data_IF_352195051353
#
_entry.id   IF_352195051353
#
_cell.length_a   1.000
_cell.length_b   1.000
_cell.length_c   1.000
_cell.angle_alpha   90.00
_cell.angle_beta   90.00
_cell.angle_gamma   90.00
#
_symmetry.space_group_name_H-M   'P 1'
#
loop_
_entity.id
_entity.type
_entity.pdbx_description
1 polymer ?
#
# COMPACT_ATOMS: atom_id res chain seq x y z
N UNK A 1 3.76 20.02 65.52
CA UNK A 1 3.67 19.27 64.49
C UNK A 1 2.70 18.83 63.68
N UNK A 2 2.69 19.40 62.31
CA UNK A 2 1.60 18.54 61.04
C UNK A 2 2.30 19.05 60.09
N UNK A 3 2.98 18.13 59.62
CA UNK A 3 3.80 17.86 58.02
C UNK A 3 2.95 17.29 57.29
N UNK A 4 2.24 17.72 56.10
CA UNK A 4 1.86 17.14 55.29
C UNK A 4 2.19 18.05 53.98
N UNK A 5 3.76 18.89 54.31
CA UNK A 5 3.57 19.79 53.07
C UNK A 5 4.10 18.71 51.96
N UNK A 6 4.07 18.91 50.60
CA UNK A 6 4.35 18.38 49.35
C UNK A 6 3.67 19.09 47.95
N UNK A 7 4.98 20.27 48.02
CA UNK A 7 4.63 20.98 46.91
C UNK A 7 4.58 20.30 45.07
N UNK A 8 3.30 20.86 44.85
CA UNK A 8 3.31 20.84 43.30
C UNK A 8 2.77 22.16 43.06
N UNK A 9 3.56 22.80 42.51
CA UNK A 9 4.18 23.89 41.94
C UNK A 9 2.67 24.11 40.46
N UNK A 10 1.64 24.53 40.98
CA UNK A 10 1.12 24.40 39.70
C UNK A 10 1.18 26.22 39.24
N UNK A 11 2.10 26.12 37.93
CA UNK A 11 2.85 26.69 37.15
C UNK A 11 1.61 27.42 36.42
N UNK A 12 1.01 28.89 36.65
CA UNK A 12 0.17 29.56 36.01
C UNK A 12 1.14 30.36 34.91
N UNK A 13 0.48 29.88 33.58
CA UNK A 13 0.47 30.24 32.19
C UNK A 13 0.23 31.82 32.24
N UNK A 14 1.08 32.74 32.68
CA UNK A 14 1.63 34.37 32.19
C UNK A 14 -0.01 34.74 31.41
N UNK A 15 -0.79 35.09 31.99
CA UNK A 15 -1.60 35.72 31.55
C UNK A 15 -1.20 37.13 32.16
N UNK A 16 -0.60 38.00 31.51
CA UNK A 16 0.12 39.01 31.77
C UNK A 16 -1.10 40.20 32.91
N UNK A 17 -0.74 40.48 33.92
CA UNK A 17 -1.09 41.42 34.80
C UNK A 17 -0.37 42.81 34.53
N UNK A 18 -0.54 43.50 33.39
CA UNK A 18 -0.40 44.34 32.87
C UNK A 18 -1.23 45.30 32.59
N UNK A 19 -1.37 46.22 33.88
CA UNK A 19 -2.14 47.48 33.51
C UNK A 19 -3.61 47.43 32.20
N UNK A 20 -4.40 46.45 31.99
CA UNK A 20 -5.27 46.46 30.68
C UNK A 20 -6.66 46.28 31.25
N UNK A 21 -6.77 45.73 32.53
CA UNK A 21 -8.55 45.80 32.54
C UNK A 21 -8.46 46.04 34.14
N UNK A 22 -8.81 47.40 35.11
CA UNK A 22 -9.28 48.01 35.91
C UNK A 22 -10.03 47.49 36.72
N UNK A 23 -10.05 46.36 37.17
CA UNK A 23 -10.67 45.59 38.40
C UNK A 23 -9.87 44.84 39.45
N UNK A 24 -10.54 45.20 40.32
CA UNK A 24 -9.97 44.66 42.15
C UNK A 24 -9.22 43.57 41.78
N UNK A 25 -8.35 43.24 42.43
CA UNK A 25 -7.98 41.48 42.17
C UNK A 25 -8.46 40.54 42.72
N UNK A 26 -9.32 40.59 43.75
CA UNK A 26 -10.56 39.81 44.68
C UNK A 26 -11.34 39.32 43.85
N UNK A 27 -11.57 40.48 42.94
CA UNK A 27 -12.89 40.18 41.95
C UNK A 27 -12.61 39.27 40.94
N UNK A 28 -10.96 39.26 40.23
CA UNK A 28 -10.88 38.74 39.30
C UNK A 28 -10.58 37.20 39.94
N UNK A 29 -9.90 37.02 41.13
CA UNK A 29 -9.42 36.31 41.63
C UNK A 29 -10.81 34.84 42.30
N UNK A 30 -12.53 35.66 42.57
CA UNK A 30 -13.03 34.77 42.83
C UNK A 30 -13.56 34.52 41.70
N UNK A 31 -13.86 35.32 40.43
CA UNK A 31 -14.55 34.88 39.27
C UNK A 31 -13.92 33.43 38.75
N UNK A 32 -12.31 33.56 38.87
CA UNK A 32 -11.57 32.72 38.24
C UNK A 32 -11.42 31.24 38.90
N UNK A 33 -11.90 31.37 40.36
CA UNK A 33 -12.35 30.54 41.18
C UNK A 33 -13.42 30.01 41.07
N UNK A 34 -14.68 30.37 40.34
CA UNK A 34 -15.89 30.02 40.69
C UNK A 34 -16.00 29.35 39.23
N UNK A 35 -15.26 30.42 38.17
CA UNK A 35 -15.17 28.94 36.62
C UNK A 35 -14.44 28.13 37.12
N UNK A 36 -13.15 28.09 37.61
CA UNK A 36 -12.17 26.51 38.04
C UNK A 36 -13.66 25.87 38.57
N UNK A 37 -14.01 25.81 39.51
CA UNK A 37 -14.85 25.22 40.30
C UNK A 37 -16.63 24.43 39.53
N UNK A 38 -17.09 25.36 38.87
CA UNK A 38 -17.55 25.15 37.70
C UNK A 38 -17.39 24.17 36.84
N UNK A 39 -16.04 24.23 36.18
CA UNK A 39 -15.30 23.55 35.44
C UNK A 39 -14.91 22.61 35.90
N UNK A 40 -14.56 22.35 37.20
CA UNK A 40 -14.37 20.78 37.94
C UNK A 40 -15.62 19.90 38.18
N UNK A 41 -16.51 20.62 38.34
CA UNK A 41 -17.84 19.76 38.67
C UNK A 41 -18.78 19.33 37.46
N UNK A 42 -18.61 20.09 36.05
CA UNK A 42 -19.32 19.35 34.81
C UNK A 42 -18.58 18.49 34.04
N UNK A 43 -17.10 18.06 34.44
CA UNK A 43 -17.08 16.77 33.79
C UNK A 43 -16.18 17.13 32.34
N UNK A 44 -14.75 17.53 32.63
CA UNK A 44 -14.44 18.53 31.75
C UNK A 44 -13.63 17.34 29.82
N UNK A 45 -13.41 17.57 28.75
CA UNK A 45 -13.05 17.04 28.17
C UNK A 45 -11.62 17.75 26.94
N UNK A 46 -10.67 16.98 27.28
CA UNK A 46 -9.76 17.44 26.46
C UNK A 46 -9.60 17.27 24.88
N UNK A 47 -9.77 18.38 24.24
CA UNK A 47 -9.08 17.54 22.39
C UNK A 47 -8.05 18.65 21.60
N UNK A 48 -6.92 18.12 21.47
CA UNK A 48 -5.93 18.50 20.72
C UNK A 48 -6.31 18.30 18.64
N UNK A 49 -6.39 19.66 18.81
CA UNK A 49 -6.64 19.64 16.72
C UNK A 49 -4.75 19.76 16.85
N UNK A 50 -4.50 18.65 15.88
CA UNK A 50 -3.46 19.11 14.88
C UNK A 50 -3.80 19.87 13.26
N UNK A 51 -2.87 21.66 13.53
CA UNK A 51 -2.97 22.17 12.62
C UNK A 51 -1.73 22.37 11.79
N UNK A 52 -1.68 23.00 10.88
CA UNK A 52 -0.59 23.58 10.53
C UNK A 52 -0.24 24.89 11.03
N UNK A 53 0.83 25.95 10.29
CA UNK A 53 0.59 27.18 11.40
C UNK A 53 -0.57 28.39 10.53
N UNK A 54 -1.10 28.55 11.49
CA UNK A 54 -2.52 29.21 11.11
C UNK A 54 -2.33 30.98 10.80
N UNK A 55 -2.90 31.12 9.93
CA UNK A 55 -3.49 32.82 9.60
C UNK A 55 -3.68 33.37 10.89
N UNK A 56 -2.97 34.63 10.90
CA UNK A 56 -3.75 35.81 11.61
C UNK A 56 -5.43 35.81 11.39
N UNK A 57 -6.26 35.71 10.61
CA UNK A 57 -7.54 35.62 9.88
C UNK A 57 -8.07 34.24 10.64
N UNK A 58 -7.61 33.41 10.92
CA UNK A 58 -7.96 31.91 10.73
C UNK A 58 -7.66 31.89 12.67
N UNK A 59 -6.98 32.44 13.29
CA UNK A 59 -6.85 32.35 14.62
C UNK A 59 -7.92 33.18 15.33
N UNK A 60 -8.64 34.25 14.72
CA UNK A 60 -9.23 35.10 15.20
C UNK A 60 -10.67 34.07 14.58
N UNK A 61 -11.06 33.74 13.73
CA UNK A 61 -11.77 32.86 13.55
C UNK A 61 -12.07 31.68 14.54
N UNK A 62 -11.00 30.88 15.02
CA UNK A 62 -11.00 29.78 15.84
C UNK A 62 -11.40 30.34 17.05
N UNK A 63 -10.40 31.33 17.42
CA UNK A 63 -11.04 31.90 18.84
C UNK A 63 -12.80 32.83 19.01
N UNK A 64 -13.19 32.84 17.84
CA UNK A 64 -14.82 33.48 18.07
C UNK A 64 -15.30 32.06 18.15
N UNK A 65 -15.32 31.26 17.60
CA UNK A 65 -16.08 29.42 17.87
C UNK A 65 -16.19 28.76 18.97
N UNK A 66 -14.86 28.98 19.67
CA UNK A 66 -14.58 29.52 21.32
C UNK A 66 -15.48 29.95 21.65
N UNK A 67 -15.44 31.52 21.95
CA UNK A 67 -16.45 32.42 22.44
C UNK A 67 -18.02 31.56 22.40
N UNK A 68 -18.45 31.68 21.39
CA UNK A 68 -19.62 31.12 20.80
C UNK A 68 -20.19 29.91 21.79
N UNK A 69 -19.17 28.74 21.30
CA UNK A 69 -19.75 27.81 22.18
C UNK A 69 -19.19 27.76 24.12
N UNK A 70 -18.66 28.61 24.44
CA UNK A 70 -18.24 28.53 25.90
C UNK A 70 -16.99 27.70 25.86
N UNK A 71 -16.48 27.58 25.06
CA UNK A 71 -14.93 26.58 24.97
C UNK A 71 -13.80 27.29 25.08
N UNK A 72 -12.91 27.11 26.37
CA UNK A 72 -11.60 27.80 26.25
C UNK A 72 -10.52 27.19 24.92
N UNK A 73 -9.97 27.75 24.80
CA UNK A 73 -9.27 27.75 23.34
C UNK A 73 -7.74 28.43 23.74
N UNK A 74 -7.06 27.26 23.32
CA UNK A 74 -5.69 27.75 23.42
C UNK A 74 -4.89 27.10 22.02
N UNK A 75 -3.21 28.11 21.51
CA UNK A 75 -2.46 27.10 20.82
C UNK A 75 -1.19 27.19 21.32
N UNK A 76 -1.49 25.45 21.47
CA UNK A 76 0.12 25.18 21.19
C UNK A 76 1.67 25.48 20.38
N UNK A 77 2.28 26.35 20.04
CA UNK A 77 3.17 26.58 19.51
C UNK A 77 3.67 25.45 18.82
N UNK A 78 4.15 24.64 20.06
CA UNK A 78 5.71 23.56 19.77
C UNK A 78 5.07 22.42 19.41
N UNK A 79 3.50 22.03 19.51
CA UNK A 79 3.31 20.94 19.23
C UNK A 79 2.01 21.34 17.90
N UNK A 80 2.57 22.25 17.47
CA UNK A 80 1.47 23.04 15.88
C UNK A 80 -0.48 22.39 16.31
N UNK A 81 -0.75 22.84 17.43
CA UNK A 81 -2.04 22.00 17.76
C UNK A 81 -2.88 23.25 18.82
N UNK A 82 -4.16 23.43 17.91
CA UNK A 82 -5.32 23.89 18.67
C UNK A 82 -5.89 23.21 20.08
N UNK A 83 -5.56 23.54 21.36
CA UNK A 83 -6.31 23.04 22.23
C UNK A 83 -7.57 23.33 22.74
N UNK A 84 -8.63 22.59 22.92
CA UNK A 84 -10.37 22.84 23.50
C UNK A 84 -10.28 22.06 25.06
N UNK A 85 -10.77 23.25 25.59
CA UNK A 85 -11.15 22.68 26.80
C UNK A 85 -12.25 23.44 27.57
N UNK A 86 -13.34 22.36 27.87
CA UNK A 86 -14.61 23.27 28.25
C UNK A 86 -15.63 21.38 28.42
N UNK A 87 -16.79 21.63 28.62
CA UNK A 87 -17.96 20.19 28.32
C UNK A 87 -17.64 19.18 27.37
N UNK A 88 -18.27 18.28 27.78
CA UNK A 88 -17.83 17.54 26.51
C UNK A 88 -18.25 17.57 25.18
N UNK A 89 -19.67 18.21 25.77
CA UNK A 89 -20.56 18.27 24.31
C UNK A 89 -20.22 19.60 23.91
N UNK A 90 -19.61 20.51 24.37
CA UNK A 90 -19.66 21.54 23.51
C UNK A 90 -18.07 21.87 22.84
N UNK A 91 -17.27 20.98 23.86
CA UNK A 91 -15.87 20.45 23.34
C UNK A 91 -15.40 19.57 21.54
N UNK A 92 -16.97 18.91 21.74
CA UNK A 92 -17.28 17.95 20.56
C UNK A 92 -17.56 18.91 19.69
N UNK A 93 -18.81 19.89 19.45
CA UNK A 93 -19.55 21.08 18.85
C UNK A 93 -18.34 21.90 18.06
N UNK A 94 -17.34 22.71 18.87
CA UNK A 94 -16.53 23.40 18.72
C UNK A 94 -15.01 23.03 17.80
N UNK A 95 -14.94 21.88 18.27
CA UNK A 95 -14.03 20.70 17.34
C UNK A 95 -14.39 20.75 15.88
N UNK A 96 -15.74 20.64 15.94
CA UNK A 96 -16.41 19.92 14.34
C UNK A 96 -16.48 21.28 13.82
N UNK A 97 -16.85 22.16 13.93
CA UNK A 97 -16.71 23.59 13.96
C UNK A 97 -15.98 24.20 13.23
N UNK A 98 -14.82 24.46 14.08
CA UNK A 98 -12.86 24.50 13.80
C UNK A 98 -12.94 23.65 12.73
N UNK A 99 -12.82 22.66 13.03
CA UNK A 99 -12.60 21.68 11.23
C UNK A 99 -13.46 22.12 10.21
N UNK A 100 -14.70 22.47 10.47
CA UNK A 100 -15.40 22.92 9.13
C UNK A 100 -14.50 24.69 8.99
N UNK A 101 -13.93 25.09 9.28
CA UNK A 101 -13.67 27.12 9.27
C UNK A 101 -12.12 26.17 8.85
N UNK A 102 -11.32 25.79 9.29
CA UNK A 102 -10.28 25.59 8.74
C UNK A 102 -10.32 24.60 7.52
N UNK A 103 -11.15 23.35 7.04
CA UNK A 103 -11.35 22.46 5.77
C UNK A 103 -12.17 23.74 4.67
N UNK A 104 -12.51 24.99 5.22
CA UNK A 104 -13.53 26.15 4.12
C UNK A 104 -12.38 26.81 3.63
N UNK A 105 -11.58 27.14 4.91
CA UNK A 105 -10.56 28.52 4.24
C UNK A 105 -9.80 27.41 3.13
N UNK A 106 -9.35 25.97 3.71
CA UNK A 106 -8.82 25.04 2.18
C UNK A 106 -9.71 24.91 1.19
N UNK A 107 -10.58 25.36 1.24
CA UNK A 107 -11.70 25.45 -0.04
C UNK A 107 -11.70 26.75 -0.84
N UNK A 108 -11.21 27.60 -1.08
CA UNK A 108 -10.41 28.98 -1.61
C UNK A 108 -9.43 28.37 -3.14
N UNK A 109 -9.27 27.01 -2.62
CA UNK A 109 -8.43 25.82 -3.86
C UNK A 109 -9.64 24.97 -4.37
N UNK A 110 -10.57 25.10 -6.02
CA UNK A 110 -10.74 24.11 -6.22
C UNK A 110 -10.69 22.89 -6.16
N UNK A 111 -11.42 21.96 -6.51
CA UNK A 111 -10.51 20.68 -6.95
C UNK A 111 -10.28 20.40 -7.72
N UNK A 112 -9.43 21.06 -8.42
CA UNK A 112 -8.12 20.90 -9.24
C UNK A 112 -6.98 19.73 -9.12
N UNK A 113 -7.04 18.88 -9.48
CA UNK A 113 -6.28 17.81 -9.64
C UNK A 113 -5.52 17.91 -8.47
N UNK A 114 -4.68 17.19 -7.76
CA UNK A 114 -3.70 16.91 -7.28
C UNK A 114 -2.66 16.66 -8.32
N UNK A 115 -2.79 16.85 -9.31
CA UNK A 115 -1.60 16.49 -10.07
C UNK A 115 -0.07 16.52 -9.65
N UNK A 116 0.48 15.70 -9.29
CA UNK A 116 1.97 16.10 -8.58
C UNK A 116 2.66 17.26 -8.39
N UNK A 117 2.75 17.67 -7.09
CA UNK A 117 3.61 18.46 -6.51
C UNK A 117 4.91 18.34 -6.35
N UNK A 118 4.80 16.12 -6.64
CA UNK A 118 6.30 16.15 -6.79
C UNK A 118 6.64 15.39 -7.91
N UNK A 119 7.38 15.60 -8.73
CA UNK A 119 8.39 14.82 -10.18
C UNK A 119 8.50 13.51 -9.79
N UNK A 120 8.21 12.66 -10.56
CA UNK A 120 8.55 10.93 -10.24
C UNK A 120 9.68 11.19 -10.32
N UNK A 121 10.61 10.08 -9.63
CA UNK A 121 12.07 9.91 -9.80
C UNK A 121 12.74 10.82 -8.74
N UNK A 122 11.86 12.02 -7.97
CA UNK A 122 12.86 12.97 -7.19
C UNK A 122 12.86 12.58 -5.73
N UNK A 123 13.57 13.12 -4.77
CA UNK A 123 13.70 12.82 -3.14
C UNK A 123 12.36 13.24 -2.96
N UNK A 124 12.08 14.78 -3.40
CA UNK A 124 10.41 14.89 -2.83
C UNK A 124 9.39 13.89 -2.95
N UNK A 125 9.51 13.18 -4.73
CA UNK A 125 8.58 12.13 -4.54
C UNK A 125 8.45 11.06 -3.45
N UNK A 126 10.08 10.63 -3.77
CA UNK A 126 10.28 9.06 -2.39
C UNK A 126 9.56 9.48 -1.14
N UNK A 127 10.07 10.31 -0.35
CA UNK A 127 9.65 10.74 0.53
C UNK A 127 7.96 11.21 1.11
N UNK A 128 7.76 11.82 -0.17
CA UNK A 128 5.83 11.80 0.04
C UNK A 128 5.46 10.44 -0.10
N UNK A 129 6.07 9.41 -1.02
CA UNK A 129 5.42 7.84 -0.88
C UNK A 129 5.79 6.97 0.76
N UNK A 130 6.94 7.63 1.04
CA UNK A 130 7.18 7.22 2.34
C UNK A 130 6.01 7.94 3.32
N UNK A 131 5.75 9.10 3.10
CA UNK A 131 5.09 10.01 4.26
C UNK A 131 3.30 9.40 4.66
N UNK A 132 2.92 9.64 3.07
CA UNK A 132 1.65 9.18 3.25
C UNK A 132 0.88 8.06 2.83
N UNK A 133 1.91 7.23 2.55
CA UNK A 133 1.53 5.66 1.92
C UNK A 133 0.49 5.73 1.37
N UNK A 134 0.59 5.57 0.07
CA UNK A 134 -0.62 5.72 -1.09
C UNK A 134 -1.02 4.78 -0.85
N UNK A 135 -2.57 4.66 -1.32
CA UNK A 135 -3.61 3.73 -1.26
C UNK A 135 -3.91 3.91 -2.98
N UNK A 136 -4.74 2.63 -3.13
CA UNK A 136 -5.45 2.67 -4.40
C UNK A 136 -6.67 3.60 -4.80
N UNK A 137 -6.21 4.77 -5.24
CA UNK A 137 -7.28 5.59 -4.97
C UNK A 137 -8.65 5.04 -5.76
N UNK A 138 -8.48 4.12 -6.88
CA UNK A 138 -10.11 3.63 -7.49
C UNK A 138 -10.53 2.69 -6.21
N UNK A 139 -10.28 1.85 -5.26
CA UNK A 139 -10.57 1.36 -4.68
C UNK A 139 -12.12 1.75 -3.50
N UNK A 140 -13.00 1.01 -3.58
CA UNK A 140 -14.29 1.91 -3.23
C UNK A 140 -13.92 1.98 -1.91
N UNK A 141 -13.29 1.61 -0.68
CA UNK A 141 -12.59 1.90 0.43
C UNK A 141 -12.12 2.98 0.39
N UNK A 142 -11.08 3.67 -0.49
CA UNK A 142 -10.57 5.14 -0.69
C UNK A 142 -11.27 6.34 -1.43
N UNK A 143 -12.31 5.70 -2.05
CA UNK A 143 -13.22 6.88 -2.31
C UNK A 143 -14.10 7.67 -2.10
N UNK A 144 -13.99 7.84 -0.78
CA UNK A 144 -14.66 8.87 0.66
C UNK A 144 -14.06 9.79 0.96
N UNK A 145 -12.23 10.14 0.44
CA UNK A 145 -11.38 11.02 0.77
C UNK A 145 -10.46 10.22 2.25
N UNK A 146 -10.63 9.32 3.28
CA UNK A 146 -10.37 8.68 4.32
C UNK A 146 -8.97 7.87 4.09
N UNK A 147 -8.02 8.35 4.52
CA UNK A 147 -6.93 8.10 5.01
C UNK A 147 -6.99 6.83 5.10
N UNK A 148 -5.74 5.82 5.15
CA UNK A 148 -5.79 4.35 5.07
C UNK A 148 -5.97 4.11 6.79
N UNK A 149 -5.24 5.28 7.52
CA UNK A 149 -5.37 4.70 8.97
C UNK A 149 -6.96 5.17 9.35
N UNK A 150 -7.35 6.18 8.87
CA UNK A 150 -9.03 6.33 9.21
C UNK A 150 -9.61 4.98 9.07
N UNK A 151 -8.92 4.34 7.93
CA UNK A 151 -10.16 3.42 7.14
C UNK A 151 -9.59 1.90 8.53
N UNK A 152 -8.61 1.99 8.72
CA UNK A 152 -8.17 0.74 9.17
C UNK A 152 -8.68 0.66 10.73
N UNK A 153 -8.14 1.86 11.59
CA UNK A 153 -8.94 2.52 12.81
C UNK A 153 -10.46 1.75 12.91
N UNK A 154 -11.08 2.24 11.96
CA UNK A 154 -12.83 2.03 11.87
C UNK A 154 -13.45 0.54 11.86
N UNK A 155 -12.63 -0.49 10.93
CA UNK A 155 -12.71 -1.63 10.98
C UNK A 155 -12.51 -2.55 12.40
N UNK A 156 -13.40 -2.20 13.28
CA UNK A 156 -13.95 -3.22 14.30
C UNK A 156 -14.58 -4.68 14.08
N UNK A 157 -15.35 -4.47 13.23
CA UNK A 157 -16.83 -5.03 13.24
C UNK A 157 -17.05 -5.56 11.88
N UNK A 158 -16.10 -5.23 10.59
CA UNK A 158 -16.45 -5.02 9.26
C UNK A 158 -15.35 -6.14 8.74
N UNK A 159 -15.71 -7.01 7.51
CA UNK A 159 -15.14 -7.35 6.61
C UNK A 159 -14.08 -6.55 5.74
N UNK A 160 -12.70 -6.79 5.96
CA UNK A 160 -11.85 -6.10 5.49
C UNK A 160 -11.92 -6.51 4.05
N UNK A 161 -12.44 -7.59 3.31
CA UNK A 161 -12.21 -8.13 2.08
C UNK A 161 -13.42 -7.82 1.20
N UNK A 162 -13.51 -6.85 0.38
CA UNK A 162 -14.21 -6.46 -0.67
C UNK A 162 -14.06 -7.89 -2.60
N UNK A 163 -15.35 -8.03 -2.97
CA UNK A 163 -14.89 -7.81 -4.55
C UNK A 163 -15.78 -7.19 -5.20
N UNK A 164 -15.80 -6.90 -6.38
CA UNK A 164 -16.92 -5.90 -7.32
C UNK A 164 -16.10 -6.80 -8.85
N UNK A 165 -17.26 -6.18 -9.57
CA UNK A 165 -16.74 -6.28 -11.04
C UNK A 165 -16.46 -4.96 -11.19
N UNK A 166 -15.42 -5.11 -12.33
CA UNK A 166 -14.35 -4.00 -12.75
C UNK A 166 -15.09 -2.75 -13.95
N UNK A 167 -14.71 -1.80 -13.28
CA UNK A 167 -15.28 -0.84 -14.90
C UNK A 167 -15.61 -1.56 -15.90
N UNK A 168 -16.23 -1.12 -17.43
CA UNK A 168 -15.56 -1.30 -18.68
C UNK A 168 -14.17 -0.82 -19.25
N UNK A 169 -13.65 0.09 -18.96
CA UNK A 169 -12.51 0.37 -18.95
C UNK A 169 -11.54 -0.46 -18.83
N UNK A 170 -11.79 -0.61 -17.22
CA UNK A 170 -10.57 -1.83 -16.68
C UNK A 170 -10.67 -2.91 -17.14
N UNK A 171 -12.17 -3.58 -17.36
CA UNK A 171 -11.97 -5.21 -17.95
C UNK A 171 -11.30 -4.82 -18.79
N UNK A 172 -11.84 -3.99 -20.17
CA UNK A 172 -11.33 -4.00 -21.61
C UNK A 172 -9.76 -3.87 -21.43
N UNK A 173 -9.06 -3.22 -20.47
CA UNK A 173 -7.27 -3.05 -20.62
C UNK A 173 -7.25 -4.73 -19.95
N UNK A 174 -7.53 -5.36 -19.15
CA UNK A 174 -7.29 -6.50 -18.65
C UNK A 174 -7.58 -7.69 -19.58
N UNK A 175 -8.33 -7.36 -20.44
CA UNK A 175 -9.02 -8.84 -21.49
C UNK A 175 -7.43 -8.20 -22.35
N UNK A 176 -7.14 -7.08 -23.01
CA UNK A 176 -6.19 -6.81 -23.98
C UNK A 176 -4.65 -7.15 -23.42
N UNK A 177 -4.39 -6.87 -22.17
CA UNK A 177 -3.68 -8.11 -21.31
C UNK A 177 -3.46 -8.99 -21.45
N UNK A 178 -4.08 -10.15 -21.30
CA UNK A 178 -4.69 -11.39 -21.31
C UNK A 178 -4.09 -11.82 -22.54
N UNK A 179 -4.88 -11.34 -24.25
CA UNK A 179 -4.95 -11.29 -25.19
C UNK A 179 -3.02 -11.16 -25.82
N UNK A 180 -2.11 -10.06 -24.99
CA UNK A 180 -1.36 -9.39 -25.64
C UNK A 180 0.14 -10.36 -25.04
N UNK A 181 -0.67 -11.30 -23.81
CA UNK A 181 0.43 -12.25 -23.37
C UNK A 181 0.48 -13.48 -24.11
N UNK A 182 -0.85 -14.02 -24.58
CA UNK A 182 -1.38 -15.44 -24.81
C UNK A 182 -0.39 -15.53 -26.08
N UNK A 183 0.08 -16.93 -26.22
CA UNK A 183 1.22 -17.39 -27.29
C UNK A 183 0.14 -18.89 -27.74
N UNK A 184 -0.42 -18.73 -28.99
CA UNK A 184 -0.98 -20.46 -28.95
C UNK A 184 -0.11 -21.11 -29.69
N UNK A 185 0.77 -20.87 -30.13
CA UNK A 185 1.70 -22.01 -30.49
C UNK A 185 2.62 -22.57 -29.08
N UNK A 186 2.50 -22.33 -27.75
CA UNK A 186 3.21 -22.37 -26.72
C UNK A 186 1.99 -23.09 -25.71
N UNK A 187 0.43 -23.41 -26.55
CA UNK A 187 -0.77 -24.17 -25.68
C UNK A 187 0.07 -25.83 -25.78
N UNK A 188 -0.06 -26.32 -24.95
CA UNK A 188 0.04 -27.74 -24.58
C UNK A 188 1.73 -27.98 -24.37
N UNK A 189 2.54 -26.81 -24.88
CA UNK A 189 3.68 -27.20 -24.20
C UNK A 189 4.28 -27.28 -23.25
N UNK A 190 5.01 -28.61 -22.53
CA UNK A 190 5.77 -28.47 -21.76
C UNK A 190 5.20 -29.77 -20.68
N UNK A 191 5.38 -29.84 -19.65
CA UNK A 191 4.72 -31.11 -18.85
C UNK A 191 3.81 -30.58 -18.27
N UNK A 192 3.47 -29.54 -17.65
CA UNK A 192 2.13 -28.87 -16.52
C UNK A 192 1.53 -28.22 -17.66
N UNK A 193 1.07 -28.62 -19.20
CA UNK A 193 0.57 -28.16 -19.83
C UNK A 193 -0.44 -29.14 -20.58
N UNK A 194 -0.04 -30.43 -20.24
CA UNK A 194 -0.82 -31.55 -20.92
C UNK A 194 -2.12 -31.65 -21.09
N UNK A 195 -2.34 -31.65 -21.96
CA UNK A 195 -4.16 -31.71 -22.60
C UNK A 195 -4.72 -30.42 -22.48
N UNK A 196 -3.93 -29.46 -23.10
CA UNK A 196 -3.92 -27.98 -23.53
C UNK A 196 -4.20 -28.01 -24.68
N UNK A 197 -5.35 -28.03 -25.98
CA UNK A 197 -4.91 -27.90 -27.35
C UNK A 197 -5.26 -26.44 -27.79
N UNK A 198 -6.14 -25.39 -26.81
CA UNK A 198 -7.33 -24.31 -27.15
C UNK A 198 -6.26 -23.11 -27.69
N UNK A 199 -7.23 -22.14 -28.63
CA UNK A 199 -6.88 -21.54 -29.50
C UNK A 199 -6.74 -19.95 -28.56
N UNK A 200 -7.64 -19.65 -27.99
CA UNK A 200 -7.73 -18.66 -27.55
C UNK A 200 -8.00 -18.75 -25.64
N UNK A 201 -8.00 -17.28 -24.83
CA UNK A 201 -8.37 -17.30 -23.19
C UNK A 201 -9.84 -16.16 -23.99
N UNK A 202 -10.51 -16.04 -23.91
CA UNK A 202 -12.12 -15.65 -23.76
C UNK A 202 -12.38 -15.42 -22.50
N UNK A 203 -11.60 -14.03 -21.66
CA UNK A 203 -11.91 -13.21 -20.45
C UNK A 203 -14.19 -12.93 -20.07
N UNK A 204 -14.51 -13.37 -19.65
CA UNK A 204 -15.56 -13.71 -19.39
C UNK A 204 -16.04 -12.74 -18.39
N UNK A 205 -15.08 -12.60 -17.23
CA UNK A 205 -15.26 -11.55 -15.67
C UNK A 205 -14.30 -11.20 -15.60
N UNK A 206 -14.07 -10.03 -14.47
CA UNK A 206 -12.93 -9.60 -14.07
C UNK A 206 -13.48 -9.09 -12.63
N UNK A 207 -12.72 -9.20 -11.93
CA UNK A 207 -13.37 -8.89 -10.25
C UNK A 207 -12.36 -8.45 -9.89
N UNK A 208 -12.20 -7.10 -8.94
CA UNK A 208 -11.16 -6.41 -8.10
C UNK A 208 -11.20 -6.96 -7.08
N UNK A 209 -10.06 -7.31 -6.52
CA UNK A 209 -10.37 -7.87 -4.85
C UNK A 209 -9.45 -6.68 -3.72
N UNK A 210 -10.74 -5.90 -3.03
CA UNK A 210 -10.28 -4.98 -2.46
C UNK A 210 -10.32 -5.45 -0.86
N UNK A 211 -9.07 -6.24 -0.38
CA UNK A 211 -7.77 -6.12 0.75
C UNK A 211 -7.32 -6.16 1.39
N UNK A 212 -7.85 -5.16 2.43
CA UNK A 212 -7.27 -4.01 3.46
C UNK A 212 -5.82 -4.60 3.85
N UNK A 213 -6.16 -5.86 4.53
CA UNK A 213 -4.96 -6.83 5.96
C UNK A 213 -4.07 -7.19 4.87
N UNK A 214 -4.15 -7.36 3.54
CA UNK A 214 -2.92 -8.31 2.57
C UNK A 214 -2.30 -6.52 1.60
N UNK A 215 -3.00 -5.69 1.96
CA UNK A 215 -2.82 -4.34 0.88
C UNK A 215 -1.68 -3.76 2.32
N UNK A 216 -2.29 -3.70 3.47
CA UNK A 216 -1.39 -3.16 4.64
C UNK A 216 0.25 -3.91 4.50
N UNK A 217 -0.23 -4.88 4.73
CA UNK A 217 1.48 -6.18 4.94
C UNK A 217 2.08 -5.87 3.53
N UNK A 218 1.60 -5.89 2.63
CA UNK A 218 2.16 -5.39 1.36
C UNK A 218 2.59 -3.84 1.28
N UNK A 219 2.08 -2.84 0.88
CA UNK A 219 2.55 -1.38 1.08
C UNK A 219 3.40 -1.46 2.00
N UNK A 220 3.36 -2.16 3.80
CA UNK A 220 4.80 -2.00 4.59
C UNK A 220 5.71 -2.37 3.46
N UNK A 221 5.51 -3.78 2.72
CA UNK A 221 6.96 -4.20 2.47
C UNK A 221 7.03 -3.15 1.15
N UNK A 222 6.44 -2.43 0.43
CA UNK A 222 6.87 -1.72 -0.34
C UNK A 222 7.44 -0.71 -0.02
N UNK A 223 7.18 0.16 1.09
CA UNK A 223 7.82 1.21 1.54
C UNK A 223 9.03 0.77 2.22
N UNK A 224 9.01 -0.10 2.97
CA UNK A 224 10.47 -0.86 3.46
C UNK A 224 11.24 -1.16 1.81
N UNK A 225 11.26 -1.48 0.56
CA UNK A 225 11.79 -2.03 -0.23
C UNK A 225 12.24 -0.89 -0.76
N UNK A 226 11.34 0.59 -0.78
CA UNK A 226 11.65 2.19 -1.06
C UNK A 226 12.57 2.86 -0.34
N UNK A 227 12.76 2.38 0.92
CA UNK A 227 13.22 2.95 2.06
C UNK A 227 14.89 2.45 1.77
N UNK A 228 15.19 0.69 1.62
CA UNK A 228 16.29 0.10 1.48
C UNK A 228 16.73 0.78 -0.15
N UNK A 229 16.33 0.80 -0.71
CA UNK A 229 16.55 1.68 -2.16
C UNK A 229 17.27 3.03 -2.33
N UNK A 230 16.64 3.99 -1.01
CA UNK A 230 17.39 5.15 -1.53
C UNK A 230 18.07 5.33 0.09
N UNK A 231 18.66 3.96 0.02
CA UNK A 231 19.95 4.16 1.50
C UNK A 231 20.95 3.00 0.77
N UNK A 232 20.38 2.30 -0.41
CA UNK A 232 21.10 1.21 -0.98
C UNK A 232 22.44 1.72 -1.63
N UNK A 233 23.51 1.70 -1.14
CA UNK A 233 25.07 1.91 -2.11
C UNK A 233 24.70 1.29 -3.49
N UNK A 234 23.75 -0.02 -3.69
CA UNK A 234 23.77 -0.27 -5.22
C UNK A 234 22.64 0.64 -5.73
N UNK A 235 21.91 1.52 -5.84
CA UNK A 235 20.82 2.42 -6.18
C UNK A 235 19.40 1.67 -6.67
N UNK A 236 18.69 2.18 -7.03
CA UNK A 236 17.28 1.41 -6.82
C UNK A 236 17.36 0.34 -8.06
N UNK A 237 16.75 -0.59 -8.21
CA UNK A 237 17.08 -2.21 -8.81
C UNK A 237 16.73 -1.71 -10.53
N UNK A 238 17.79 -2.34 -11.22
CA UNK A 238 17.73 -2.11 -12.65
C UNK A 238 16.52 -2.77 -13.06
N UNK A 239 15.88 -2.19 -14.44
CA UNK A 239 14.73 -2.59 -15.13
C UNK A 239 15.59 -4.28 -15.58
N UNK A 240 14.51 -5.28 -15.92
CA UNK A 240 14.87 -6.68 -16.59
C UNK A 240 15.86 -6.61 -17.99
N UNK A 241 15.55 -5.79 -18.41
CA UNK A 241 15.96 -5.18 -20.13
C UNK A 241 17.26 -4.91 -19.98
N UNK A 242 17.51 -4.12 -19.24
CA UNK A 242 18.91 -3.07 -18.59
C UNK A 242 19.95 -3.48 -17.85
N UNK A 243 19.58 -5.25 -17.43
CA UNK A 243 20.44 -5.91 -17.05
C UNK A 243 21.70 -6.43 -17.50
N UNK A 244 22.84 -6.52 -17.73
CA UNK A 244 24.17 -6.70 -19.00
C UNK A 244 23.24 -8.49 -19.55
N UNK A 245 23.62 -8.64 -20.48
CA UNK A 245 24.21 -9.92 -21.17
C UNK A 245 25.16 -10.84 -20.73
N UNK A 246 24.75 -11.75 -20.37
CA UNK A 246 26.41 -12.55 -19.41
C UNK A 246 25.76 -14.03 -19.51
N UNK A 247 26.88 -14.84 -19.30
CA UNK A 247 26.77 -16.27 -19.14
C UNK A 247 25.92 -17.01 -18.38
N UNK A 248 24.79 -17.73 -18.63
CA UNK A 248 23.65 -18.03 -17.61
C UNK A 248 22.98 -17.73 -17.40
N UNK A 249 22.59 -16.48 -18.08
CA UNK A 249 21.51 -15.80 -18.35
C UNK A 249 20.83 -14.80 -19.71
N UNK A 250 21.39 -15.44 -20.50
CA UNK A 250 21.27 -14.85 -21.94
C UNK A 250 19.96 -15.11 -22.43
N UNK A 251 19.06 -16.17 -22.03
CA UNK A 251 17.48 -16.68 -22.31
C UNK A 251 16.82 -16.07 -21.17
N UNK A 252 17.03 -15.80 -20.49
CA UNK A 252 16.54 -14.44 -19.46
C UNK A 252 16.19 -13.32 -20.05
N UNK A 253 17.42 -12.36 -20.35
CA UNK A 253 17.95 -11.32 -20.55
C UNK A 253 17.58 -10.85 -22.37
N UNK A 254 17.71 -12.34 -23.43
CA UNK A 254 17.10 -11.86 -24.48
C UNK A 254 15.62 -11.44 -24.79
N UNK A 255 15.00 -12.36 -23.98
CA UNK A 255 13.32 -11.80 -23.71
C UNK A 255 13.13 -10.39 -23.98
N UNK A 256 14.09 -9.34 -23.58
CA UNK A 256 13.83 -8.27 -23.18
C UNK A 256 12.67 -7.67 -22.12
N UNK A 257 12.00 -6.66 -22.39
CA UNK A 257 11.07 -6.17 -21.11
C UNK A 257 10.04 -7.39 -20.66
N UNK A 258 9.72 -6.83 -19.30
CA UNK A 258 8.43 -8.18 -18.92
C UNK A 258 7.21 -7.39 -19.92
N UNK A 259 6.94 -8.40 -20.00
CA UNK A 259 5.21 -8.90 -21.49
C UNK A 259 4.63 -7.99 -20.80
N UNK A 260 3.94 -7.70 -18.92
CA UNK A 260 2.48 -7.43 -18.40
C UNK A 260 3.57 -5.76 -18.30
N UNK A 261 4.48 -5.53 -18.08
CA UNK A 261 4.92 -4.05 -17.84
C UNK A 261 5.30 -3.69 -19.30
N UNK A 262 5.57 -4.43 -20.83
CA UNK A 262 5.54 -3.53 -21.95
C UNK A 262 4.18 -3.54 -22.15
N UNK A 263 3.30 -4.51 -22.09
CA UNK A 263 1.84 -4.25 -22.79
C UNK A 263 0.43 -3.63 -21.74
N UNK A 264 1.05 -3.07 -20.73
CA UNK A 264 0.25 -2.51 -20.19
C UNK A 264 -0.09 -1.32 -20.58
N UNK A 265 -1.46 -1.30 -19.64
CA UNK A 265 -2.53 0.11 -19.86
C UNK A 265 -1.69 1.15 -19.02
N UNK A 266 -1.73 2.30 -19.55
CA UNK A 266 -1.89 3.65 -18.55
C UNK A 266 -2.79 3.34 -16.91
N UNK A 267 -3.51 3.31 -17.07
CA UNK A 267 -4.56 2.72 -16.47
C UNK A 267 -4.39 1.98 -15.35
N UNK A 268 -3.89 0.73 -15.69
CA UNK A 268 -3.58 -0.62 -14.33
C UNK A 268 -2.17 0.21 -13.67
N UNK A 269 -1.12 0.85 -14.63
CA UNK A 269 -0.08 1.49 -13.97
C UNK A 269 -0.05 2.62 -12.63
N UNK A 270 -1.40 3.19 -12.43
CA UNK A 270 -1.74 4.72 -12.15
C UNK A 270 -0.80 4.18 -10.89
N UNK A 271 -0.88 3.24 -10.00
CA UNK A 271 -0.41 3.13 -8.78
C UNK A 271 0.29 2.27 -8.40
N UNK A 272 0.99 1.98 -9.38
CA UNK A 272 2.21 1.26 -9.71
C UNK A 272 3.92 2.03 -9.53
N UNK A 273 5.24 1.19 -8.75
CA UNK A 273 6.32 2.48 -8.51
C UNK A 273 7.26 1.19 -9.07
N UNK A 274 7.35 1.50 -10.50
CA UNK A 274 8.26 0.54 -11.33
C UNK A 274 9.31 0.81 -10.92
N UNK A 275 10.02 1.97 -10.09
CA UNK A 275 11.36 2.15 -9.73
C UNK A 275 12.28 1.03 -8.86
N UNK A 276 10.67 0.08 -8.39
CA UNK A 276 11.06 -0.96 -7.58
C UNK A 276 10.75 -1.98 -8.36
N UNK A 277 10.73 -2.59 -8.90
CA UNK A 277 9.95 -3.59 -10.04
C UNK A 277 8.28 -4.03 -9.78
N UNK A 278 8.22 -2.92 -9.12
CA UNK A 278 6.65 -3.18 -8.92
C UNK A 278 5.97 -3.61 -10.61
N UNK A 279 5.37 -5.12 -10.38
CA UNK A 279 4.85 -5.26 -11.64
C UNK A 279 4.01 -6.17 -11.05
N UNK A 280 2.87 -6.30 -12.51
CA UNK A 280 2.01 -7.01 -12.46
C UNK A 280 2.49 -8.39 -12.68
N UNK A 281 1.62 -9.53 -12.47
CA UNK A 281 2.00 -10.98 -13.16
C UNK A 281 0.81 -11.74 -12.75
N UNK A 282 0.43 -12.74 -13.81
CA UNK A 282 -0.50 -14.05 -13.69
C UNK A 282 0.10 -15.07 -12.75
N UNK A 283 -0.51 -15.38 -11.60
CA UNK A 283 -0.60 -16.32 -11.37
C UNK A 283 -1.92 -17.63 -11.49
N UNK A 284 -1.55 -18.33 -12.31
CA UNK A 284 -2.83 -19.82 -12.62
C UNK A 284 -2.99 -20.55 -10.61
N UNK A 285 -4.09 -20.57 -10.98
CA UNK A 285 -4.69 -21.46 -10.04
C UNK A 285 -5.61 -22.70 -10.05
N UNK A 286 -5.45 -23.69 -9.22
CA UNK A 286 -7.20 -24.10 -8.83
C UNK A 286 -8.25 -23.39 -8.29
N UNK A 287 -9.19 -23.57 -9.11
CA UNK A 287 -10.91 -23.14 -8.41
C UNK A 287 -10.70 -23.35 -6.71
N UNK A 288 -10.21 -24.69 -6.39
CA UNK A 288 -10.26 -24.80 -4.74
C UNK A 288 -9.56 -23.70 -3.87
N UNK A 289 -8.53 -23.26 -4.59
CA UNK A 289 -7.49 -22.37 -4.22
C UNK A 289 -7.55 -20.95 -4.04
N UNK A 290 -9.31 -20.73 -4.58
CA UNK A 290 -8.98 -19.11 -5.09
C UNK A 290 -9.75 -18.60 -3.75
N UNK A 291 -10.93 -18.80 -3.32
CA UNK A 291 -11.19 -18.20 -2.00
C UNK A 291 -10.15 -17.96 -0.84
N UNK A 292 -9.39 -19.28 -0.54
CA UNK A 292 -8.07 -18.79 0.04
C UNK A 292 -6.80 -17.49 -0.23
N UNK A 293 -6.65 -17.68 -1.45
CA UNK A 293 -6.14 -16.64 -2.03
C UNK A 293 -6.67 -15.25 -1.65
N UNK A 294 -7.64 -15.20 -1.96
CA UNK A 294 -8.39 -13.46 -2.16
C UNK A 294 -8.58 -13.37 -0.54
N UNK A 295 -9.02 -14.50 0.17
CA UNK A 295 -9.04 -14.16 1.64
C UNK A 295 -7.56 -13.95 2.42
N UNK A 296 -6.46 -14.87 1.99
CA UNK A 296 -5.55 -15.04 3.01
C UNK A 296 -4.14 -14.55 1.92
N UNK A 297 -3.79 -14.30 1.08
CA UNK A 297 -2.80 -14.31 -0.11
C UNK A 297 -2.55 -15.60 -0.34
N UNK A 298 -1.20 -15.43 -1.17
CA UNK A 298 -0.49 -16.36 -1.28
C UNK A 298 0.56 -16.41 -0.52
N UNK A 299 0.77 -18.14 0.48
CA UNK A 299 2.04 -17.98 1.14
C UNK A 299 2.79 -18.89 0.94
N UNK A 300 4.52 -18.42 0.83
CA UNK A 300 5.55 -19.63 0.39
C UNK A 300 5.47 -20.59 1.07
N UNK A 301 4.96 -20.69 1.94
CA UNK A 301 5.36 -21.66 2.92
C UNK A 301 4.12 -23.14 2.69
N UNK A 302 3.29 -22.91 1.83
CA UNK A 302 1.98 -23.53 1.27
C UNK A 302 2.08 -24.02 -0.03
N UNK A 303 3.16 -23.22 -1.15
CA UNK A 303 3.91 -23.94 -1.85
C UNK A 303 4.64 -25.01 -2.34
N UNK A 304 4.47 -25.49 -3.57
CA UNK A 304 5.03 -27.50 -3.71
C UNK A 304 6.43 -27.14 -3.59
N UNK A 305 7.21 -28.34 -2.81
CA UNK A 305 8.20 -28.74 -3.08
C UNK A 305 9.24 -28.89 -4.41
N UNK A 306 7.64 -28.81 -5.25
CA UNK A 306 8.34 -29.15 -6.48
C UNK A 306 8.80 -28.20 -7.60
N UNK A 307 8.63 -27.02 -7.04
CA UNK A 307 8.94 -25.80 -7.70
C UNK A 307 10.55 -25.22 -8.14
N UNK A 308 10.41 -25.40 -9.62
CA UNK A 308 11.98 -25.45 -10.14
C UNK A 308 13.05 -24.45 -9.31
N UNK A 309 12.68 -23.00 -8.85
CA UNK A 309 13.48 -21.89 -7.95
C UNK A 309 13.16 -22.68 -6.67
N UNK A 310 12.33 -23.21 -5.85
CA UNK A 310 12.29 -23.47 -4.59
C UNK A 310 10.78 -23.15 -3.88
N UNK A 311 10.85 -22.87 -3.01
CA UNK A 311 9.42 -22.53 -2.25
C UNK A 311 9.02 -21.27 -2.08
N UNK A 312 8.23 -20.65 -3.19
CA UNK A 312 8.36 -19.59 -3.32
C UNK A 312 7.26 -19.26 -4.02
N UNK A 313 6.19 -17.78 -4.18
CA UNK A 313 5.22 -17.37 -4.54
C UNK A 313 5.57 -17.28 -6.18
N UNK A 314 4.92 -18.03 -7.32
CA UNK A 314 5.45 -17.70 -8.57
C UNK A 314 4.70 -17.33 -9.19
N UNK A 315 4.76 -16.08 -9.85
CA UNK A 315 4.14 -15.08 -11.11
C UNK A 315 4.95 -15.47 -12.59
N UNK A 316 4.03 -15.42 -14.02
CA UNK A 316 4.27 -15.25 -15.24
C UNK A 316 4.11 -13.77 -15.75
N UNK A 317 4.41 -13.93 -16.57
CA UNK A 317 4.64 -12.75 -17.38
C UNK A 317 3.24 -12.87 -18.67
N UNK A 318 3.03 -13.92 -18.71
CA UNK A 318 2.19 -14.78 -19.93
C UNK A 318 1.00 -15.61 -19.63
N UNK A 319 0.20 -14.75 -20.09
CA UNK A 319 -1.46 -15.81 -19.67
C UNK A 319 -1.51 -16.98 -20.08
N UNK A 320 -0.62 -17.22 -21.26
CA UNK A 320 -0.40 -18.93 -21.46
C UNK A 320 -0.03 -19.98 -20.28
N UNK A 321 0.73 -19.50 -19.65
CA UNK A 321 1.72 -19.89 -18.54
C UNK A 321 0.86 -20.38 -17.37
N UNK A 322 0.25 -19.29 -16.92
CA UNK A 322 -0.83 -19.02 -15.46
C UNK A 322 -2.18 -20.22 -16.03
N UNK A 323 -2.63 -20.57 -17.43
CA UNK A 323 -3.23 -21.49 -17.71
C UNK A 323 -3.32 -22.38 -17.79
N UNK A 324 -1.50 -22.79 -17.45
CA UNK A 324 -1.13 -24.44 -17.58
C UNK A 324 -1.76 -24.61 -15.98
N UNK A 325 -1.57 -23.66 -14.86
CA UNK A 325 -2.21 -24.41 -13.84
C UNK A 325 -3.70 -23.27 -12.97
N UNK A 326 -4.65 -23.63 -14.46
CA UNK A 326 -5.61 -23.26 -13.67
C UNK A 326 -6.56 -24.60 -12.96
N UNK A 327 -5.90 -25.85 -13.21
CA UNK A 327 -6.96 -26.72 -13.28
C UNK A 327 -5.58 -27.99 -13.32
N UNK A 328 -6.27 -29.35 -13.23
CA UNK A 328 -5.37 -30.04 -12.96
C UNK A 328 -5.08 -30.63 -14.37
N UNK A 329 -3.61 -31.25 -14.63
CA UNK A 329 -3.23 -31.48 -16.19
C UNK A 329 -3.95 -32.30 -16.47
N UNK A 330 -4.13 -33.42 -15.69
CA UNK A 330 -5.09 -34.66 -15.82
C UNK A 330 -6.67 -34.48 -16.11
N UNK A 331 -7.06 -33.28 -15.55
CA UNK A 331 -8.86 -32.98 -15.55
C UNK A 331 -8.74 -31.49 -15.92
N UNK A 332 -8.48 -31.03 -17.40
CA UNK A 332 -8.72 -29.79 -17.82
C UNK A 332 -10.23 -29.46 -17.81
N UNK A 333 -10.69 -28.15 -17.74
CA UNK A 333 -12.10 -27.84 -18.15
C UNK A 333 -12.21 -27.06 -18.99
N UNK A 334 -13.14 -26.04 -19.21
CA UNK A 334 -13.69 -25.04 -20.43
C UNK A 334 -13.51 -23.60 -20.09
N UNK A 335 -13.80 -23.52 -18.54
CA UNK A 335 -13.12 -22.52 -18.03
C UNK A 335 -12.16 -22.46 -16.80
N UNK A 336 -11.53 -21.07 -16.68
CA UNK A 336 -10.33 -21.27 -15.92
C UNK A 336 -10.36 -19.81 -15.36
N UNK A 337 -9.30 -19.78 -14.30
CA UNK A 337 -9.28 -18.72 -13.55
C UNK A 337 -7.94 -18.84 -13.40
N UNK A 338 -7.60 -17.27 -12.95
CA UNK A 338 -5.96 -16.67 -12.72
C UNK A 338 -6.08 -15.53 -12.04
N UNK A 339 -5.40 -15.31 -11.16
CA UNK A 339 -5.13 -13.61 -11.12
C UNK A 339 -4.05 -13.27 -11.36
N UNK A 340 -4.09 -11.79 -12.12
CA UNK A 340 -3.65 -10.93 -12.03
C UNK A 340 -2.95 -10.34 -10.48
N UNK A 341 -1.88 -10.23 -9.95
CA UNK A 341 -1.33 -9.97 -9.33
C UNK A 341 -0.38 -9.17 -9.07
N UNK A 342 0.02 -7.52 -8.08
CA UNK A 342 1.25 -7.11 -8.13
C UNK A 342 2.31 -7.88 -7.15
N UNK A 343 3.41 -7.80 -7.95
CA UNK A 343 4.70 -8.25 -7.30
C UNK A 343 5.76 -7.19 -7.04
N UNK A 344 6.81 -7.37 -6.06
CA UNK A 344 7.75 -6.58 -6.04
C UNK A 344 8.54 -7.20 -5.73
N UNK A 345 9.21 -6.72 -7.25
CA UNK A 345 10.48 -7.95 -7.92
C UNK A 345 11.80 -7.73 -7.43
N UNK A 346 11.99 -5.90 -6.94
CA UNK A 346 13.07 -5.48 -6.84
C UNK A 346 14.15 -5.47 -7.06
N UNK A 347 15.33 -5.86 -6.77
CA UNK A 347 16.98 -6.32 -7.18
C UNK A 347 16.31 -8.05 -7.53
N UNK A 348 16.30 -8.15 -9.13
CA UNK A 348 16.43 -9.90 -8.93
C UNK A 348 17.88 -10.31 -9.06
N UNK A 349 17.43 -11.67 -8.73
CA UNK A 349 18.53 -12.62 -9.51
C UNK A 349 18.15 -13.65 -9.91
N UNK A 350 18.89 -13.09 -11.40
CA UNK A 350 18.40 -14.16 -12.97
C UNK A 350 19.42 -15.72 -13.00
N UNK A 351 18.43 -16.79 -13.19
CA UNK A 351 18.76 -17.72 -13.23
C UNK A 351 18.40 -18.49 -14.50
N UNK A 352 19.25 -19.10 -15.23
CA UNK A 352 18.63 -20.05 -16.04
C UNK A 352 19.15 -21.53 -15.74
N UNK A 353 19.67 -22.25 -14.79
CA UNK A 353 19.91 -23.23 -13.62
C UNK A 353 18.94 -23.22 -12.70
N UNK A 354 17.99 -24.12 -13.11
CA UNK A 354 17.06 -24.28 -11.59
C UNK A 354 17.71 -24.88 -10.24
N UNK A 355 17.35 -25.07 -9.27
CA UNK A 355 17.96 -24.64 -7.69
C UNK A 355 16.76 -24.30 -7.01
N UNK A 356 16.70 -25.41 -6.03
CA UNK A 356 15.69 -25.15 -4.31
C UNK A 356 15.94 -24.36 -3.64
N UNK A 357 15.98 -22.84 -4.18
CA UNK A 357 16.37 -21.65 -3.38
C UNK A 357 15.62 -21.84 -2.29
N UNK A 358 15.94 -21.70 -0.86
CA UNK A 358 15.30 -21.02 -0.04
C UNK A 358 14.92 -19.92 0.56
N UNK A 359 15.57 -18.65 -0.39
CA UNK A 359 15.66 -17.34 -0.04
C UNK A 359 16.25 -16.77 -1.50
N UNK A 360 16.03 -15.74 -1.93
CA UNK A 360 16.76 -14.80 -2.83
C UNK A 360 18.22 -15.34 -2.67
N UNK A 361 19.02 -15.14 -3.35
CA UNK A 361 20.33 -15.64 -3.34
C UNK A 361 21.30 -14.15 -2.38
N UNK A 362 22.19 -14.33 -2.16
CA UNK A 362 23.25 -13.20 -1.67
C UNK A 362 23.45 -12.27 -3.03
N UNK A 363 23.64 -11.13 -2.86
CA UNK A 363 24.33 -10.74 -3.74
C UNK A 363 25.78 -10.69 -3.68
N UNK A 364 26.75 -11.51 -2.98
CA UNK A 364 28.39 -11.29 -2.84
C UNK A 364 28.44 -12.67 -2.79
N UNK A 365 27.73 -14.28 -1.98
CA UNK A 365 27.98 -15.39 -1.90
C UNK A 365 27.43 -16.29 -2.91
N UNK A 366 26.25 -15.55 -3.33
CA UNK A 366 25.12 -16.10 -4.28
C UNK A 366 24.93 -17.36 -3.48
N UNK A 367 24.81 -17.69 -2.19
CA UNK A 367 23.77 -18.37 -1.73
C UNK A 367 22.83 -18.17 -1.10
N UNK A 368 21.71 -19.06 -0.63
CA UNK A 368 20.55 -18.69 -0.21
C UNK A 368 20.61 -18.58 1.27
N UNK A 369 21.93 -18.83 1.99
CA UNK A 369 21.71 -19.16 3.16
C UNK A 369 23.01 -18.13 3.97
N UNK A 370 23.01 -16.99 3.19
CA UNK A 370 24.39 -16.53 3.69
C UNK A 370 23.72 -15.88 5.33
N UNK A 371 25.14 -16.13 6.18
CA UNK A 371 24.86 -15.61 7.18
C UNK A 371 26.00 -14.19 7.62
N UNK A 372 26.32 -13.67 6.11
CA UNK A 372 27.24 -12.53 6.69
C UNK A 372 26.16 -11.07 6.97
N UNK A 373 26.43 -10.61 7.91
CA UNK A 373 24.93 -9.66 8.16
C UNK A 373 25.86 -8.28 7.69
N UNK A 374 26.98 -7.85 6.87
CA UNK A 374 27.02 -6.94 5.85
C UNK A 374 26.10 -6.75 4.37
N UNK A 375 26.45 -8.51 4.05
CA UNK A 375 26.21 -8.65 2.69
C UNK A 375 24.09 -8.86 2.58
N UNK A 376 23.75 -8.25 1.60
CA UNK A 376 22.40 -8.05 1.01
C UNK A 376 21.69 -9.26 0.30
N UNK A 377 20.73 -10.48 0.46
CA UNK A 377 20.32 -10.86 -0.23
C UNK A 377 19.54 -9.92 -1.91
N UNK A 378 19.56 -10.64 -3.00
CA UNK A 378 18.29 -10.03 -3.95
C UNK A 378 16.71 -10.14 -3.07
N UNK A 379 16.00 -9.48 -3.84
CA UNK A 379 14.73 -9.58 -3.58
C UNK A 379 14.02 -10.55 -3.96
N UNK A 380 14.10 -10.75 -5.31
CA UNK A 380 13.25 -11.93 -6.01
C UNK A 380 14.41 -12.65 -6.83
N UNK A 381 13.82 -14.22 -7.27
CA UNK A 381 14.35 -14.94 -8.31
C UNK A 381 13.80 -14.70 -10.03
N UNK A 382 14.16 -14.63 -10.83
CA UNK A 382 14.03 -14.74 -12.14
C UNK A 382 14.59 -15.88 -12.88
N UNK A 383 13.69 -16.58 -13.21
CA UNK A 383 14.68 -17.73 -14.02
C UNK A 383 13.31 -18.30 -15.13
N UNK A 384 14.05 -19.32 -15.93
CA UNK A 384 13.40 -20.30 -17.27
C UNK A 384 14.15 -21.60 -16.93
N UNK A 385 13.21 -22.42 -17.47
CA UNK A 385 13.87 -23.40 -17.56
C UNK A 385 14.21 -23.94 -19.17
N UNK A 386 15.21 -23.93 -18.85
CA UNK A 386 16.38 -24.42 -20.00
C UNK A 386 15.93 -25.80 -20.61
N UNK A 387 15.61 -26.96 -20.39
CA UNK A 387 15.06 -28.24 -20.46
C UNK A 387 14.05 -28.32 -21.29
N UNK A 388 13.30 -26.91 -21.09
CA UNK A 388 12.01 -26.49 -22.20
C UNK A 388 12.14 -25.65 -23.41
N UNK A 389 13.75 -25.81 -23.37
CA UNK A 389 14.13 -24.24 -24.21
C UNK A 389 13.88 -22.64 -23.36
N UNK A 390 13.44 -22.82 -22.61
CA UNK A 390 13.55 -21.41 -22.41
C UNK A 390 12.17 -20.33 -21.98
N UNK A 391 10.70 -21.93 -22.71
CA UNK A 391 9.82 -20.98 -22.65
C UNK A 391 8.98 -19.76 -22.16
N UNK A 392 9.02 -19.89 -21.16
CA UNK A 392 8.07 -19.06 -20.06
C UNK A 392 9.80 -18.57 -18.69
N UNK A 393 9.29 -17.12 -18.89
CA UNK A 393 9.75 -16.59 -17.66
C UNK A 393 9.04 -16.57 -16.06
N UNK A 394 10.02 -17.21 -15.01
CA UNK A 394 8.96 -17.28 -14.10
C UNK A 394 9.74 -16.30 -12.93
N UNK A 395 8.62 -15.86 -12.00
CA UNK A 395 9.41 -14.21 -10.99
C UNK A 395 8.97 -15.38 -9.64
N UNK A 396 9.93 -15.64 -9.39
CA UNK A 396 9.53 -16.06 -7.59
C UNK A 396 9.68 -14.94 -6.77
N UNK A 397 8.89 -15.17 -5.80
CA UNK A 397 9.02 -14.07 -4.04
C UNK A 397 9.06 -14.87 -3.01
N UNK A 398 9.42 -14.75 -2.30
CA UNK A 398 10.21 -15.59 -0.75
C UNK A 398 9.17 -15.00 0.11
N UNK A 399 8.71 -14.25 0.16
CA UNK A 399 7.92 -13.44 1.51
C UNK A 399 6.32 -12.80 0.80
N UNK A 400 5.54 -13.51 1.74
CA UNK A 400 4.36 -13.70 1.97
C UNK A 400 3.82 -11.77 1.32
N UNK A 401 3.97 -11.11 1.44
CA UNK A 401 3.70 -9.41 1.62
C UNK A 401 4.70 -9.12 0.27
N UNK A 402 5.22 -10.36 -0.50
CA UNK A 402 5.92 -8.96 -1.33
C UNK A 402 5.07 -9.12 -2.83
N UNK A 403 3.61 -9.89 -2.40
CA UNK A 403 2.93 -9.72 -3.47
C UNK A 403 1.65 -9.19 -3.21
N UNK A 404 0.29 -8.82 -3.61
CA UNK A 404 -0.81 -8.79 -3.59
C UNK A 404 -1.64 -9.21 -5.28
N UNK A 405 -2.90 -10.23 -4.80
CA UNK A 405 -4.06 -10.20 -5.36
C UNK A 405 -4.92 -8.95 -5.60
N UNK A 406 -4.90 -8.46 -6.45
CA UNK A 406 -5.45 -7.29 -6.68
C UNK A 406 -7.07 -7.97 -7.84
N UNK A 407 -6.64 -8.81 -8.73
CA UNK A 407 -7.76 -8.79 -10.08
C UNK A 407 -7.87 -10.33 -9.86
N UNK A 408 -9.20 -10.58 -10.18
CA UNK A 408 -9.75 -12.35 -10.41
C UNK A 408 -9.82 -12.23 -11.93
N UNK A 409 -9.39 -12.95 -12.45
CA UNK A 409 -10.14 -13.02 -14.14
C UNK A 409 -10.66 -14.72 -14.21
N UNK A 410 -11.93 -14.07 -15.00
CA UNK A 410 -11.73 -16.38 -15.14
C UNK A 410 -12.80 -15.80 -16.37
N UNK A 411 -11.98 -16.81 -17.51
CA UNK A 411 -12.19 -16.90 -18.25
C UNK A 411 -12.50 -18.32 -19.01
N UNK A 412 -13.02 -18.60 -20.70
CA UNK A 412 -13.12 -19.28 -21.37
C UNK A 412 -12.44 -20.15 -22.19
N UNK A 413 -11.51 -20.65 -22.18
CA UNK A 413 -10.90 -21.62 -23.06
C UNK A 413 -11.59 -21.93 -24.36
N UNK A 414 -11.19 -21.40 -26.02
CA UNK A 414 -12.10 -22.16 -27.02
C UNK A 414 -11.05 -21.73 -27.92
N UNK A 415 -11.43 -22.53 -29.36
CA UNK A 415 -10.75 -23.09 -30.10
C UNK A 415 -10.79 -22.36 -31.60
#
# INVERSE_FOLDING_TARGET
MCELYGDHDIAFPSLGVGHLLGYPADRVADVLIKESISMAEQGNKWKDIKTGELSKEDKKRVYAVGQKHGVFVSLDKDKHCIVLKGTPNSVSKTATEIGSILSSASSAVSPRRKENRHQRGTSSYWKHLLEENPVPEYWKFFQNGKSFFEIVRGFIKGSTEKRYEVDPKTFKAICKLVEDTFNPSLVGQGADARNLNHKRLRVKKVEIIENLDLFKIYNIKRCEMLKNSLNDKRSFPRKLEKIPRCEGIQNITSKGEIMTEKNNSKRLMKDIIPELNEVYLFHGTKKDYVANIISKGVDPKLGSDEGMFGRGVYGCESSTKADQYADDKDKRGTEGRMFLMRFLLGHMYLTEKPNKYKLPPCYHCRRDCCTNQSHQPYDSVVGVKQQSGGLFREFVVYEKNQCYPEYLITYTREN
#
